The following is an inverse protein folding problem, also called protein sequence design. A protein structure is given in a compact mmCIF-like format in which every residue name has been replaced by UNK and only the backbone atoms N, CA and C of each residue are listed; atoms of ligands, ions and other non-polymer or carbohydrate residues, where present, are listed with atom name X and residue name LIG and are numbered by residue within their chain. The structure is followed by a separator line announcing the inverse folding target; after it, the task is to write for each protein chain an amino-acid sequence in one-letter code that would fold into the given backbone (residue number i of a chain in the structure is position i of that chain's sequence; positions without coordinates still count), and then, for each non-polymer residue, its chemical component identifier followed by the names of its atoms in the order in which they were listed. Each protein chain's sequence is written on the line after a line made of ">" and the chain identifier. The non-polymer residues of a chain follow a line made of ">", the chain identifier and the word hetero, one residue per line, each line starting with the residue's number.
data_IF_178624435657
#
_entry.id   IF_178624435657
#
_cell.length_a   1.000
_cell.length_b   1.000
_cell.length_c   1.000
_cell.angle_alpha   90.00
_cell.angle_beta   90.00
_cell.angle_gamma   90.00
#
_symmetry.space_group_name_H-M   'P 1'
#
loop_
_entity.id
_entity.type
_entity.pdbx_description
1 polymer ?
#
# COMPACT_ATOMS: atom_id res chain seq x y z
N UNK A 1 -12.37 2.27 -20.84
CA UNK A 1 -13.07 1.57 -19.78
C UNK A 1 -14.25 2.78 -19.58
N UNK A 2 -14.64 2.32 -19.93
CA UNK A 2 -16.36 3.12 -19.69
C UNK A 2 -16.79 3.28 -17.79
N UNK A 3 -17.09 4.47 -17.34
CA UNK A 3 -17.42 4.42 -16.07
C UNK A 3 -18.50 3.75 -16.13
N UNK A 4 -18.82 2.65 -15.37
CA UNK A 4 -19.59 2.05 -14.91
C UNK A 4 -20.25 2.36 -13.42
N UNK A 5 -21.86 2.41 -12.90
CA UNK A 5 -22.10 2.66 -12.25
C UNK A 5 -22.36 1.34 -11.56
N UNK A 6 -21.60 1.01 -10.13
CA UNK A 6 -21.62 -0.55 -9.68
C UNK A 6 -22.55 -0.08 -8.13
N UNK A 7 -22.62 1.60 -7.94
CA UNK A 7 -23.29 1.93 -6.49
C UNK A 7 -22.52 1.08 -5.28
N UNK A 8 -23.85 0.37 -4.55
CA UNK A 8 -22.74 -0.59 -3.28
C UNK A 8 -22.14 -1.51 -3.40
N UNK A 9 -22.30 -2.04 -4.95
CA UNK A 9 -21.58 -3.01 -5.24
C UNK A 9 -19.74 -2.99 -5.22
N UNK A 10 -19.98 -1.56 -5.46
CA UNK A 10 -18.11 -1.03 -5.51
C UNK A 10 -17.16 -1.27 -3.92
N UNK A 11 -18.03 -0.99 -2.65
CA UNK A 11 -17.53 -1.67 -1.40
C UNK A 11 -17.21 -3.06 -1.52
N UNK A 12 -17.80 -3.79 -2.34
CA UNK A 12 -17.51 -5.51 -2.31
C UNK A 12 -15.67 -5.93 -2.00
N UNK A 13 -15.76 -5.63 -3.19
CA UNK A 13 -14.48 -5.68 -3.84
C UNK A 13 -13.02 -5.41 -2.31
N UNK A 14 -12.91 -4.11 -2.30
CA UNK A 14 -12.41 -3.88 -0.84
C UNK A 14 -12.22 -4.16 0.29
N UNK A 15 -14.20 -4.75 0.76
CA UNK A 15 -13.97 -5.35 2.03
C UNK A 15 -13.56 -7.12 1.80
N UNK A 16 -13.83 -7.48 0.54
CA UNK A 16 -13.53 -8.88 0.46
C UNK A 16 -11.56 -8.94 0.83
N UNK A 17 -11.18 -7.64 0.32
CA UNK A 17 -9.79 -7.83 0.21
C UNK A 17 -9.25 -7.77 1.69
N UNK A 18 -10.24 -6.90 3.02
CA UNK A 18 -9.98 -6.48 3.78
C UNK A 18 -9.83 -7.54 4.91
N UNK A 19 -11.21 -7.91 4.69
CA UNK A 19 -11.73 -9.31 5.31
C UNK A 19 -10.96 -10.78 5.42
N UNK A 20 -10.61 -10.90 4.01
CA UNK A 20 -9.46 -12.06 3.73
C UNK A 20 -8.24 -11.74 4.20
N UNK A 21 -7.51 -10.13 4.17
CA UNK A 21 -6.17 -10.24 4.54
C UNK A 21 -6.02 -10.21 6.08
N UNK A 22 -7.39 -9.95 6.96
CA UNK A 22 -7.09 -10.19 8.27
C UNK A 22 -7.23 -11.76 8.83
N UNK A 23 -7.77 -12.55 7.91
CA UNK A 23 -8.63 -13.62 8.54
C UNK A 23 -7.26 -14.74 8.04
N UNK A 24 -6.60 -14.73 6.77
CA UNK A 24 -5.70 -15.51 6.10
C UNK A 24 -4.13 -14.90 6.33
N UNK A 25 -3.89 -13.88 7.27
CA UNK A 25 -2.95 -12.94 6.68
C UNK A 25 -1.70 -13.36 6.25
N UNK A 26 -2.46 -13.16 4.98
CA UNK A 26 -1.69 -13.53 3.71
C UNK A 26 -2.17 -12.15 2.56
N UNK A 27 -1.47 -10.99 2.79
CA UNK A 27 -2.30 -9.18 2.11
C UNK A 27 -2.55 -9.91 0.65
N UNK A 28 -0.73 -10.66 0.07
CA UNK A 28 -0.76 -11.04 -1.38
C UNK A 28 -2.60 -11.62 -2.04
N UNK A 29 -2.54 -12.28 -1.30
CA UNK A 29 -3.55 -13.07 -2.14
C UNK A 29 -5.37 -12.67 -1.34
N UNK A 30 -5.09 -12.20 -0.67
CA UNK A 30 -6.42 -11.37 -0.50
C UNK A 30 -6.29 -10.04 -1.46
N UNK A 31 -5.74 -9.53 -1.46
CA UNK A 31 -5.69 -8.56 -2.66
C UNK A 31 -6.13 -8.98 -3.85
N UNK A 32 -4.87 -9.70 -4.35
CA UNK A 32 -5.79 -10.27 -5.96
C UNK A 32 -6.67 -10.75 -5.53
N UNK A 33 -7.89 -11.64 -4.56
CA UNK A 33 -9.08 -12.05 -4.84
C UNK A 33 -10.52 -10.54 -4.53
N UNK A 34 -9.44 -9.20 -3.98
CA UNK A 34 -10.37 -8.28 -4.36
C UNK A 34 -10.53 -7.92 -5.22
N UNK A 35 -9.29 -7.58 -6.09
CA UNK A 35 -9.31 -7.26 -7.42
C UNK A 35 -10.05 -8.08 -8.37
N UNK A 36 -10.13 -9.19 -8.74
CA UNK A 36 -10.83 -10.19 -8.86
C UNK A 36 -12.54 -9.89 -9.06
N UNK A 37 -13.09 -9.75 -7.65
CA UNK A 37 -14.05 -9.58 -7.79
C UNK A 37 -14.30 -8.34 -8.04
N UNK A 38 -13.63 -7.40 -8.11
CA UNK A 38 -14.04 -5.82 -8.57
C UNK A 38 -13.64 -5.89 -10.14
N UNK A 39 -12.85 -7.01 -10.81
CA UNK A 39 -13.10 -6.80 -12.15
C UNK A 39 -14.49 -7.59 -13.05
N UNK A 40 -15.12 -8.42 -11.54
CA UNK A 40 -15.64 -9.79 -12.25
C UNK A 40 -17.16 -8.98 -12.10
N UNK A 41 -17.31 -8.24 -11.10
CA UNK A 41 -18.28 -6.79 -11.30
C UNK A 41 -18.28 -6.04 -12.24
N UNK A 42 -17.33 -5.17 -13.08
CA UNK A 42 -17.15 -4.73 -13.74
C UNK A 42 -17.53 -5.98 -15.43
N UNK A 43 -16.89 -6.50 -15.45
CA UNK A 43 -17.18 -7.70 -16.52
C UNK A 43 -18.97 -8.00 -16.79
N UNK A 44 -19.47 -8.38 -15.80
CA UNK A 44 -20.47 -8.70 -15.64
C UNK A 44 -21.53 -7.67 -15.97
N UNK A 45 -20.93 -6.29 -15.12
CA UNK A 45 -22.05 -5.19 -15.43
C UNK A 45 -22.16 -4.57 -17.06
N UNK A 46 -20.50 -5.07 -18.14
CA UNK A 46 -20.27 -4.52 -19.42
C UNK A 46 -20.90 -5.40 -20.43
N UNK A 47 -21.57 -6.65 -19.82
CA UNK A 47 -21.89 -7.58 -20.55
C UNK A 47 -20.85 -8.90 -21.36
N UNK A 48 -19.85 -8.66 -20.51
CA UNK A 48 -18.24 -9.29 -20.74
C UNK A 48 -18.16 -10.64 -20.38
N UNK A 49 -17.19 -11.77 -20.87
CA UNK A 49 -17.06 -12.88 -20.49
C UNK A 49 -16.93 -12.67 -19.29
N UNK A 50 -17.41 -13.71 -18.17
CA UNK A 50 -17.31 -13.25 -16.97
C UNK A 50 -15.66 -13.94 -15.94
N UNK A 51 -15.27 -14.87 -16.97
CA UNK A 51 -14.18 -15.56 -17.23
C UNK A 51 -13.06 -14.70 -17.51
N UNK A 52 -13.05 -14.79 -18.83
CA UNK A 52 -11.74 -14.27 -19.42
C UNK A 52 -11.57 -12.61 -19.00
N UNK A 53 -12.99 -12.14 -19.32
CA UNK A 53 -13.11 -10.18 -19.14
C UNK A 53 -12.77 -10.00 -18.01
N UNK A 54 -12.53 -10.91 -16.77
CA UNK A 54 -12.20 -10.44 -15.00
C UNK A 54 -10.79 -10.33 -15.08
N UNK A 55 -9.81 -11.39 -15.90
CA UNK A 55 -8.85 -12.10 -15.98
C UNK A 55 -8.22 -10.65 -16.99
N UNK A 56 -8.62 -10.37 -17.99
CA UNK A 56 -8.06 -9.49 -19.05
C UNK A 56 -8.18 -7.93 -18.19
N UNK A 57 -9.45 -7.81 -17.69
CA UNK A 57 -9.35 -6.78 -17.43
C UNK A 57 -8.58 -6.23 -16.09
N UNK A 58 -8.25 -7.08 -15.19
CA UNK A 58 -6.92 -6.67 -14.48
C UNK A 58 -6.00 -6.40 -15.09
N UNK A 59 -5.32 -7.23 -15.32
CA UNK A 59 -3.88 -6.93 -15.96
C UNK A 59 -4.34 -5.78 -17.28
N UNK A 60 -5.40 -6.05 -17.60
CA UNK A 60 -4.83 -4.50 -18.40
C UNK A 60 -5.03 -3.09 -17.63
N UNK A 61 -5.36 -3.26 -16.56
CA UNK A 61 -5.86 -2.17 -15.56
C UNK A 61 -4.46 -1.70 -14.71
N UNK A 62 -3.91 -3.10 -14.28
CA UNK A 62 -2.69 -3.22 -13.78
C UNK A 62 -1.41 -2.67 -14.88
N UNK A 63 -1.10 -3.28 -16.17
CA UNK A 63 -0.28 -2.33 -17.08
C UNK A 63 -0.49 -0.77 -17.38
N UNK A 64 -1.96 -0.38 -17.41
CA UNK A 64 -2.14 0.94 -17.87
C UNK A 64 -2.00 1.97 -16.38
N UNK A 65 -2.05 1.61 -15.36
CA UNK A 65 -1.74 2.24 -14.21
C UNK A 65 -0.51 2.24 -13.68
N UNK A 66 0.96 1.45 -14.44
CA UNK A 66 1.84 1.65 -13.82
C UNK A 66 2.37 2.85 -14.37
N UNK A 67 2.66 3.71 -13.63
CA UNK A 67 3.15 4.53 -14.55
C UNK A 67 4.35 5.04 -13.53
N UNK A 68 5.60 5.04 -14.78
CA UNK A 68 7.46 4.99 -14.59
C UNK A 68 7.70 6.27 -13.39
N UNK A 69 6.59 7.48 -13.74
CA UNK A 69 7.39 8.36 -12.30
C UNK A 69 7.37 7.75 -10.91
N UNK A 70 6.11 6.99 -10.75
CA UNK A 70 6.22 6.20 -9.14
C UNK A 70 7.43 5.31 -8.97
N UNK A 71 7.79 4.41 -9.62
CA UNK A 71 8.93 3.12 -9.86
C UNK A 71 10.18 4.11 -9.49
N UNK A 72 10.62 5.16 -10.25
CA UNK A 72 11.63 5.94 -10.05
C UNK A 72 11.76 6.90 -8.99
N UNK A 73 10.15 7.36 -8.51
CA UNK A 73 10.29 7.71 -7.16
C UNK A 73 10.46 7.56 -6.19
N UNK A 74 10.02 5.89 -6.03
CA UNK A 74 10.51 4.70 -4.98
C UNK A 74 11.61 4.27 -4.95
N UNK A 75 12.42 4.09 -6.38
CA UNK A 75 13.87 4.32 -6.30
C UNK A 75 14.68 4.83 -5.62
N UNK A 76 14.45 6.47 -5.99
CA UNK A 76 14.97 7.54 -5.39
C UNK A 76 14.73 7.77 -3.92
N UNK A 77 13.91 7.54 -3.37
CA UNK A 77 13.46 6.98 -2.01
C UNK A 77 14.23 6.42 -1.27
N UNK A 78 13.91 5.30 -2.00
CA UNK A 78 15.34 4.00 -0.98
C UNK A 78 16.41 4.01 -1.80
N UNK A 79 17.22 4.85 -2.03
CA UNK A 79 18.21 5.55 -2.77
C UNK A 79 19.02 6.82 -1.28
N UNK A 80 17.90 7.49 -1.32
CA UNK A 80 18.11 8.27 -0.12
C UNK A 80 18.07 7.76 1.14
N UNK A 81 17.37 6.77 1.74
CA UNK A 81 16.83 5.95 2.77
C UNK A 81 18.10 5.09 3.20
N UNK A 82 19.00 4.87 2.03
CA UNK A 82 20.25 4.01 1.83
C UNK A 82 21.60 4.85 2.37
N UNK A 83 21.75 5.89 1.36
CA UNK A 83 22.96 7.24 1.61
C UNK A 83 22.60 7.27 3.17
N UNK A 84 21.05 8.06 3.36
CA UNK A 84 21.23 8.66 5.50
C UNK A 84 21.71 7.82 5.85
N UNK A 85 21.09 6.08 5.83
CA UNK A 85 22.23 4.87 6.90
C UNK A 85 23.17 5.34 6.58
N UNK A 86 23.39 5.13 5.46
CA UNK A 86 25.30 4.52 4.95
C UNK A 86 26.23 5.96 5.85
N UNK A 87 25.80 7.43 5.70
CA UNK A 87 25.89 8.05 6.38
C UNK A 87 25.87 8.63 7.86
N UNK A 88 25.17 7.65 8.28
CA UNK A 88 25.00 7.32 9.82
C UNK A 88 24.13 7.99 10.58
N UNK A 89 23.25 8.82 9.93
CA UNK A 89 22.09 9.75 10.20
C UNK A 89 21.32 8.91 10.94
N UNK A 90 20.92 7.44 10.98
CA UNK A 90 20.27 6.69 12.04
C UNK A 90 20.96 6.35 13.16
N UNK A 91 22.02 6.39 13.57
CA UNK A 91 22.97 6.20 14.50
C UNK A 91 22.82 7.31 15.35
N UNK A 92 23.12 8.72 14.87
CA UNK A 92 23.28 9.72 15.20
C UNK A 92 21.67 9.87 15.69
N UNK A 93 20.73 10.04 15.10
CA UNK A 93 19.62 10.25 15.48
C UNK A 93 19.63 9.16 16.57
N UNK A 94 19.28 8.29 16.70
CA UNK A 94 19.26 6.99 17.94
C UNK A 94 19.82 7.69 18.80
N UNK A 95 21.47 8.38 19.20
CA UNK A 95 22.22 9.44 20.05
C UNK A 95 21.06 10.74 20.43
N UNK A 96 20.89 11.15 19.67
CA UNK A 96 20.24 12.63 19.61
C UNK A 96 19.02 12.34 20.61
N UNK A 97 18.25 11.46 20.45
CA UNK A 97 16.66 11.04 20.84
C UNK A 97 16.84 10.28 22.31
N UNK A 98 17.90 9.21 22.61
CA UNK A 98 18.28 8.86 23.72
C UNK A 98 18.92 10.12 24.89
N UNK A 99 19.68 11.22 24.43
CA UNK A 99 19.76 11.89 25.22
C UNK A 99 18.84 13.03 25.58
N UNK A 100 17.47 13.20 25.00
CA UNK A 100 16.58 14.56 24.98
C UNK A 100 15.07 13.63 25.24
N UNK A 101 14.91 12.14 24.84
CA UNK A 101 14.06 11.60 25.58
C UNK A 101 14.36 10.95 26.87
N UNK A 102 14.00 11.41 27.89
CA UNK A 102 14.58 10.79 29.64
C UNK A 102 13.23 10.08 29.67
N UNK A 103 12.13 10.14 29.82
CA UNK A 103 10.93 9.69 30.15
C UNK A 103 10.01 8.42 29.32
N UNK A 104 9.78 7.47 29.80
CA UNK A 104 8.74 6.65 29.17
C UNK A 104 7.77 7.09 28.43
N UNK A 105 7.41 7.98 29.15
CA UNK A 105 5.82 9.08 28.41
C UNK A 105 6.27 9.49 26.86
N UNK A 106 7.63 9.82 27.39
CA UNK A 106 8.40 11.21 26.04
C UNK A 106 8.69 9.93 24.92
N UNK A 107 9.28 8.91 25.55
CA UNK A 107 9.51 7.76 24.22
C UNK A 107 8.23 7.06 23.14
N UNK A 108 7.20 7.04 24.08
CA UNK A 108 6.12 6.61 23.54
C UNK A 108 5.24 7.22 22.32
N UNK A 109 5.30 8.29 23.11
CA UNK A 109 5.07 9.74 22.41
C UNK A 109 5.49 9.83 20.88
N UNK A 110 6.71 10.33 21.24
CA UNK A 110 7.78 10.44 19.96
C UNK A 110 7.84 9.23 18.82
N UNK A 111 7.78 7.92 19.46
CA UNK A 111 7.62 6.62 18.67
C UNK A 111 6.02 6.67 18.05
N UNK A 112 5.29 6.73 18.79
CA UNK A 112 3.78 7.00 18.49
C UNK A 112 3.31 8.02 17.02
N UNK A 113 4.17 8.95 17.10
CA UNK A 113 4.10 10.63 16.51
C UNK A 113 4.70 9.45 15.07
N UNK A 114 6.31 9.43 15.13
CA UNK A 114 6.84 9.01 13.81
C UNK A 114 5.97 7.76 13.33
N UNK A 115 5.53 6.88 14.04
CA UNK A 115 4.87 6.18 13.21
C UNK A 115 3.84 6.44 12.77
N UNK A 116 2.56 7.44 13.33
CA UNK A 116 1.56 8.21 12.19
C UNK A 116 2.39 9.04 11.12
N UNK A 117 3.39 9.81 11.23
CA UNK A 117 4.04 10.40 10.01
C UNK A 117 4.14 9.30 9.41
N UNK A 118 4.56 8.14 9.37
CA UNK A 118 5.31 7.18 8.61
C UNK A 118 4.37 6.31 7.59
N UNK A 119 2.94 6.13 8.42
CA UNK A 119 1.73 5.67 7.79
C UNK A 119 0.87 6.32 6.80
N UNK A 120 1.23 7.53 7.13
CA UNK A 120 0.76 8.37 6.07
C UNK A 120 1.29 8.06 4.13
N UNK A 121 2.20 8.13 4.49
CA UNK A 121 2.92 7.49 2.72
C UNK A 121 2.94 5.60 2.78
N UNK A 122 2.51 5.16 2.20
CA UNK A 122 2.87 3.91 1.89
C UNK A 122 4.12 3.32 1.31
N UNK A 123 4.64 4.37 0.58
CA UNK A 123 6.16 4.59 0.08
C UNK A 123 7.32 4.09 0.95
N UNK A 124 6.78 5.03 1.84
CA UNK A 124 7.97 4.98 3.12
C UNK A 124 7.59 3.46 4.07
N UNK A 125 6.47 3.63 4.41
CA UNK A 125 5.91 2.36 5.52
C UNK A 125 6.73 1.03 4.91
N UNK A 126 6.36 0.98 3.53
CA UNK A 126 6.90 -0.22 2.71
C UNK A 126 8.39 -0.48 3.02
N UNK A 127 8.91 0.54 2.65
CA UNK A 127 10.65 0.44 2.81
C UNK A 127 11.05 0.80 4.04
N UNK A 128 10.37 0.80 5.08
CA UNK A 128 11.19 0.77 6.66
C UNK A 128 10.53 -0.05 7.34
N UNK A 129 9.82 -0.86 7.16
CA UNK A 129 9.21 -2.43 7.62
C UNK A 129 9.48 -3.36 6.83
#
# INVERSE_FOLDING_TARGET
>A
MHPFYAGWLSLLPPVIAIVLALLTKEVITSLMAGILTGTLIYSIGMGLNPVVGTVQSAFAMMVKKTDLYIIIFCCLLGALVFVVSMAGGSKAYGRWATSKIRSKKSALISTSLLGVLIFIDDYFNCLTV
#
